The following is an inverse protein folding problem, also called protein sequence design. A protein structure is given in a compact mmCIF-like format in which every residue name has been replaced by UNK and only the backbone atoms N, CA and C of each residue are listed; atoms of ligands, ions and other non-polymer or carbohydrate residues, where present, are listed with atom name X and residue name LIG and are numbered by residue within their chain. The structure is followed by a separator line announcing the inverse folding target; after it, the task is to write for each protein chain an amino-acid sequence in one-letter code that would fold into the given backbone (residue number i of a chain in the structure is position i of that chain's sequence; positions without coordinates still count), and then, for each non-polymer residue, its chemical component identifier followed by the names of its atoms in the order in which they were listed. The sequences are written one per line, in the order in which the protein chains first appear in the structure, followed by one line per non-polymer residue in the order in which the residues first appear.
data_IF_664881770377
#
_entry.id   IF_664881770377
#
_cell.length_a   1.000
_cell.length_b   1.000
_cell.length_c   1.000
_cell.angle_alpha   90.00
_cell.angle_beta   90.00
_cell.angle_gamma   90.00
#
_symmetry.space_group_name_H-M   'P 1'
#
loop_
_entity.id
_entity.type
_entity.pdbx_description
1 polymer ?
#
# COMPACT_ATOMS: atom_id res chain seq x y z
N UNK A 1 -8.70 10.95 -8.34
CA UNK A 1 -8.55 12.30 -8.15
C UNK A 1 -7.85 12.94 -8.60
N UNK A 2 -8.20 14.36 -9.02
CA UNK A 2 -6.56 15.07 -9.88
C UNK A 2 -7.35 16.06 -9.55
N UNK A 3 -6.07 16.91 -8.83
CA UNK A 3 -5.77 17.89 -8.21
C UNK A 3 -5.25 19.35 -8.84
N UNK A 4 -5.95 20.32 -8.84
CA UNK A 4 -5.85 21.57 -10.02
C UNK A 4 -4.33 22.28 -9.41
N UNK A 5 -4.06 22.12 -10.70
CA UNK A 5 -2.61 22.42 -11.42
C UNK A 5 -2.37 23.86 -10.65
N UNK A 6 -3.30 24.83 -9.66
CA UNK A 6 -2.66 26.08 -8.67
C UNK A 6 -2.42 25.67 -7.48
N UNK A 7 -2.96 24.32 -7.24
CA UNK A 7 -2.58 23.83 -6.06
C UNK A 7 -1.87 22.53 -5.49
N UNK A 8 -0.69 22.54 -6.39
CA UNK A 8 0.34 21.77 -6.98
C UNK A 8 1.64 22.84 -6.04
N UNK A 9 2.21 22.12 -4.64
CA UNK A 9 3.12 22.79 -4.57
C UNK A 9 4.87 22.49 -5.41
N UNK A 10 5.23 23.32 -5.25
CA UNK A 10 7.16 22.62 -6.38
C UNK A 10 7.47 21.57 -4.99
N UNK A 11 7.86 20.18 -5.34
CA UNK A 11 8.14 19.38 -4.30
C UNK A 11 6.82 18.59 -3.57
N UNK A 12 5.64 18.81 -3.54
CA UNK A 12 4.90 18.23 -3.10
C UNK A 12 4.61 16.66 -2.88
N UNK A 13 5.07 16.02 -3.71
CA UNK A 13 4.44 14.31 -4.59
C UNK A 13 6.18 13.64 -4.30
N UNK A 14 6.47 13.11 -3.20
CA UNK A 14 6.75 11.70 -3.46
C UNK A 14 5.44 11.02 -3.47
N UNK A 15 5.10 10.61 -4.66
CA UNK A 15 3.69 9.56 -4.86
C UNK A 15 3.50 8.98 -3.93
N UNK A 16 2.96 9.32 -2.98
CA UNK A 16 2.54 8.21 -1.84
C UNK A 16 1.38 7.09 -2.67
N UNK A 17 1.90 6.19 -2.87
CA UNK A 17 0.96 5.07 -3.33
C UNK A 17 0.08 4.38 -2.68
N UNK A 18 -0.80 4.81 -2.89
CA UNK A 18 -2.08 4.24 -1.51
C UNK A 18 -2.43 2.89 -1.82
N UNK A 19 -2.25 2.43 -3.36
CA UNK A 19 -2.50 0.61 -3.48
C UNK A 19 -1.40 0.11 -3.77
N UNK A 20 -1.44 -0.75 -2.37
CA UNK A 20 -0.10 -1.57 -2.68
C UNK A 20 -0.27 -2.95 -3.84
N UNK A 21 0.41 -3.32 -4.40
CA UNK A 21 0.64 -5.00 -5.02
C UNK A 21 0.30 -5.71 -4.04
N UNK A 22 -0.52 -6.99 -4.39
CA UNK A 22 -0.63 -7.95 -3.94
C UNK A 22 0.97 -8.86 -2.83
N UNK A 23 2.01 -9.06 -3.69
CA UNK A 23 3.30 -9.50 -2.82
C UNK A 23 3.50 -8.59 -1.54
N UNK A 24 3.40 -7.37 -1.96
CA UNK A 24 3.73 -5.91 -1.03
C UNK A 24 2.78 -6.15 0.16
N UNK A 25 1.52 -6.62 0.47
CA UNK A 25 0.30 -6.93 0.99
C UNK A 25 0.52 -7.69 1.95
N UNK A 26 1.07 -9.22 1.11
CA UNK A 26 1.61 -10.07 1.71
C UNK A 26 2.81 -10.00 2.65
N UNK A 27 4.05 -9.43 2.03
CA UNK A 27 4.99 -8.99 2.90
C UNK A 27 4.51 -8.35 4.41
N UNK A 28 4.20 -7.22 3.88
CA UNK A 28 3.08 -6.53 5.35
C UNK A 28 2.45 -7.56 6.20
N UNK A 29 1.77 -8.58 5.74
CA UNK A 29 1.23 -9.57 6.49
C UNK A 29 2.13 -10.86 7.50
N UNK A 30 3.16 -11.05 6.62
CA UNK A 30 3.86 -11.96 7.44
C UNK A 30 5.10 -11.35 8.13
N UNK A 31 5.19 -10.05 8.21
CA UNK A 31 5.83 -9.03 9.01
C UNK A 31 5.20 -8.85 10.45
N UNK A 32 3.69 -8.87 10.19
CA UNK A 32 2.76 -8.47 10.94
C UNK A 32 2.35 -10.07 12.07
N UNK A 33 2.87 -11.54 11.64
CA UNK A 33 2.55 -12.76 11.46
C UNK A 33 1.07 -13.04 11.29
N UNK A 34 0.59 -12.16 10.49
CA UNK A 34 -0.84 -12.25 10.32
C UNK A 34 -1.01 -13.59 8.39
N UNK A 35 -0.05 -13.49 8.19
CA UNK A 35 0.24 -14.56 7.27
C UNK A 35 1.05 -15.94 7.44
N UNK A 36 0.50 -16.85 6.91
CA UNK A 36 1.77 -17.84 7.00
C UNK A 36 1.84 -18.42 5.17
N UNK A 37 3.14 -18.79 5.64
CA UNK A 37 3.06 -19.88 4.39
C UNK A 37 2.18 -21.04 3.76
N UNK A 38 1.80 -20.92 2.98
CA UNK A 38 0.72 -22.02 2.15
C UNK A 38 -0.87 -21.51 2.16
N UNK A 39 -0.93 -20.55 2.99
CA UNK A 39 -1.75 -19.57 3.04
C UNK A 39 -2.24 -19.07 1.91
N UNK A 40 -3.92 -18.78 1.37
CA UNK A 40 -4.52 -18.07 0.21
C UNK A 40 -3.89 -16.48 0.25
N UNK A 41 -3.26 -16.89 -0.91
CA UNK A 41 -2.78 -15.44 -1.24
C UNK A 41 -4.14 -14.37 -2.26
N UNK A 42 -5.55 -14.90 -1.78
CA UNK A 42 -6.63 -13.94 -2.44
C UNK A 42 -7.59 -13.62 -0.60
N UNK A 43 -8.07 -12.75 -1.05
CA UNK A 43 -8.93 -12.19 0.07
C UNK A 43 -8.04 -12.14 1.14
N UNK A 44 -6.84 -11.20 0.93
CA UNK A 44 -6.01 -10.55 2.15
C UNK A 44 -7.18 -9.74 2.51
N UNK A 45 -6.88 -9.39 4.19
CA UNK A 45 -7.40 -8.66 5.08
C UNK A 45 -6.55 -7.59 4.75
N UNK A 46 -7.20 -5.86 5.07
CA UNK A 46 -7.16 -4.73 4.63
C UNK A 46 -5.73 -4.12 5.23
N UNK A 47 -4.51 -3.79 4.45
CA UNK A 47 -3.35 -3.57 4.97
C UNK A 47 -3.26 -2.29 4.51
N UNK A 48 -2.44 -1.50 5.67
CA UNK A 48 -2.04 -0.27 5.53
C UNK A 48 -0.38 0.19 4.66
N UNK A 49 -0.19 1.13 4.57
CA UNK A 49 0.94 2.02 3.76
C UNK A 49 1.61 2.04 5.23
N UNK A 50 2.85 0.71 4.60
CA UNK A 50 3.97 2.19 6.29
C UNK A 50 4.82 3.48 5.51
N UNK A 51 4.35 4.14 6.66
CA UNK A 51 4.85 5.87 6.06
C UNK A 51 6.21 5.79 5.35
#
# INVERSE_FOLDING_TARGET
MSVHPSLKTKGAVSERRNVLKRYERINILKDEGRYKDGDRAWGLPKTKPQE
#
